data_IF_199357877941
#
_entry.id   IF_199357877941
#
_cell.length_a   1.000
_cell.length_b   1.000
_cell.length_c   1.000
_cell.angle_alpha   90.00
_cell.angle_beta   90.00
_cell.angle_gamma   90.00
#
_symmetry.space_group_name_H-M   'P 1'
#
loop_
_entity.id
_entity.type
_entity.pdbx_description
1 polymer ?
#
# COMPACT_ATOMS: atom_id res chain seq x y z
N UNK A 1 30.44 0.59 -5.84
CA UNK A 1 29.40 -0.48 -5.46
C UNK A 1 29.17 -0.13 -3.66
N UNK A 2 29.63 1.42 -2.89
CA UNK A 2 29.09 1.61 -2.04
C UNK A 2 27.01 1.88 -1.76
N UNK A 3 27.03 2.32 -3.12
CA UNK A 3 25.51 3.25 -3.70
C UNK A 3 24.56 2.26 -4.13
N UNK A 4 24.68 1.20 -4.35
CA UNK A 4 23.29 0.42 -4.41
C UNK A 4 22.78 -0.39 -3.53
N UNK A 5 23.75 -0.88 -2.42
CA UNK A 5 22.68 -1.49 -1.51
C UNK A 5 21.96 -0.68 0.17
N UNK A 6 22.14 0.80 -0.94
CA UNK A 6 20.92 1.88 -0.14
C UNK A 6 19.47 1.96 -0.82
N UNK A 7 18.92 1.39 -2.16
CA UNK A 7 17.65 1.57 -2.92
C UNK A 7 16.62 0.73 -2.12
N UNK A 8 17.30 -0.82 -1.71
CA UNK A 8 16.11 -1.43 -1.25
C UNK A 8 15.95 -1.68 0.27
N UNK A 9 16.78 -0.37 1.30
CA UNK A 9 16.97 -0.11 2.90
C UNK A 9 15.93 1.23 2.89
N UNK A 10 15.55 1.56 1.95
CA UNK A 10 15.38 3.29 1.83
C UNK A 10 13.84 2.59 1.35
N UNK A 11 13.61 1.75 0.48
CA UNK A 11 11.91 1.39 -0.19
C UNK A 11 11.31 0.86 1.07
N UNK A 12 12.18 0.04 2.35
CA UNK A 12 11.61 -0.23 3.50
C UNK A 12 11.05 0.49 4.64
N UNK A 13 12.77 1.68 4.71
CA UNK A 13 12.52 2.46 5.00
C UNK A 13 11.25 3.66 5.09
N UNK A 14 10.96 3.97 3.51
CA UNK A 14 9.64 5.06 3.38
C UNK A 14 8.49 4.34 3.68
N UNK A 15 7.95 3.18 4.02
CA UNK A 15 6.54 2.35 4.64
C UNK A 15 6.68 2.67 5.87
N UNK A 16 7.62 3.26 6.84
CA UNK A 16 7.40 3.65 8.36
C UNK A 16 7.16 5.19 8.57
N UNK A 17 7.17 5.82 7.74
CA UNK A 17 7.59 7.30 8.29
C UNK A 17 6.59 8.17 7.56
N UNK A 18 5.36 8.09 7.90
CA UNK A 18 4.26 9.69 7.62
C UNK A 18 4.95 10.73 8.31
N UNK A 19 6.05 10.99 7.25
CA UNK A 19 6.78 12.53 7.73
C UNK A 19 4.92 13.24 7.85
N UNK A 20 5.25 14.61 8.80
CA UNK A 20 4.19 15.75 8.95
C UNK A 20 3.97 16.41 7.76
N UNK A 21 3.27 16.20 7.07
CA UNK A 21 2.49 17.00 5.28
C UNK A 21 3.21 18.54 5.51
N UNK A 22 4.54 18.71 5.02
CA UNK A 22 4.69 19.97 4.71
C UNK A 22 3.56 20.75 3.75
N UNK A 23 3.13 21.95 4.50
CA UNK A 23 2.13 22.72 3.93
C UNK A 23 2.31 22.69 1.85
N UNK A 24 2.93 22.48 1.51
CA UNK A 24 3.36 22.32 0.04
C UNK A 24 2.71 21.12 -0.36
N UNK A 25 3.23 19.91 0.86
CA UNK A 25 2.30 18.34 0.21
C UNK A 25 0.97 18.60 0.09
N UNK A 26 -0.10 19.44 1.30
CA UNK A 26 -1.06 19.34 1.48
C UNK A 26 -1.78 19.88 0.07
N UNK A 27 -0.86 20.84 -0.44
CA UNK A 27 -1.61 21.32 -1.67
C UNK A 27 -2.00 20.48 -2.56
N UNK A 28 -0.65 19.85 -3.19
CA UNK A 28 -1.11 18.35 -3.83
C UNK A 28 -1.85 17.79 -3.79
N UNK A 29 -1.81 17.04 -2.34
CA UNK A 29 -3.14 16.31 -1.83
C UNK A 29 -4.53 16.89 -2.28
N UNK A 30 -4.69 18.04 -2.11
CA UNK A 30 -5.96 18.80 -2.61
C UNK A 30 -6.26 18.81 -4.73
N UNK A 31 -5.33 18.56 -5.25
CA UNK A 31 -5.12 18.64 -6.42
C UNK A 31 -5.66 17.45 -6.81
N UNK A 32 -5.04 16.24 -6.17
CA UNK A 32 -5.19 14.69 -6.44
C UNK A 32 -6.37 14.49 -6.30
N UNK A 33 -7.41 15.05 -5.59
CA UNK A 33 -8.31 15.15 -5.35
C UNK A 33 -9.52 15.07 -6.19
N UNK A 34 -8.92 16.50 -7.00
CA UNK A 34 -10.23 17.05 -7.66
C UNK A 34 -9.76 16.61 -9.21
N UNK A 35 -9.06 15.48 -9.73
CA UNK A 35 -9.32 14.89 -10.58
C UNK A 35 -10.54 13.83 -10.85
N UNK A 36 -11.06 14.33 -12.33
CA UNK A 36 -12.36 13.46 -12.59
C UNK A 36 -12.90 12.54 -12.06
N UNK A 37 -11.89 11.18 -11.71
CA UNK A 37 -12.11 10.27 -11.43
C UNK A 37 -12.58 10.44 -9.97
N UNK A 38 -12.08 11.34 -9.38
CA UNK A 38 -12.23 11.70 -7.55
C UNK A 38 -13.15 12.62 -7.35
N UNK A 39 -14.00 13.22 -8.26
CA UNK A 39 -14.53 14.31 -7.98
C UNK A 39 -16.23 13.54 -7.55
N UNK A 40 -15.96 13.14 -6.30
CA UNK A 40 -17.28 13.13 -5.09
C UNK A 40 -17.08 14.04 -4.39
N UNK A 41 -17.66 15.49 -4.45
CA UNK A 41 -18.09 16.62 -3.26
C UNK A 41 -16.91 16.74 -2.21
N UNK A 42 -16.16 17.86 -2.36
CA UNK A 42 -15.05 18.02 -1.12
C UNK A 42 -15.41 20.02 -1.30
N UNK A 43 -16.67 20.56 -1.31
CA UNK A 43 -16.39 21.88 -0.84
C UNK A 43 -15.98 22.33 0.19
N UNK A 44 -14.29 22.72 0.61
CA UNK A 44 -13.83 23.29 1.05
C UNK A 44 -13.03 24.20 0.38
N UNK A 45 -13.55 25.78 0.72
CA UNK A 45 -13.21 26.68 0.66
C UNK A 45 -11.98 27.37 1.81
N UNK A 46 -10.50 26.87 0.56
CA UNK A 46 -9.61 26.86 1.07
C UNK A 46 -9.06 27.88 -0.20
N UNK A 47 -7.63 29.01 -0.03
CA UNK A 47 -7.13 29.54 -0.77
C UNK A 47 -6.58 29.05 -2.15
N UNK A 48 -6.60 29.38 -3.09
CA UNK A 48 -6.34 28.96 -4.57
C UNK A 48 -4.83 29.64 -4.30
N UNK A 49 -3.82 28.66 -3.80
CA UNK A 49 -2.23 28.80 -4.17
C UNK A 49 -2.13 27.91 -5.38
N UNK A 50 -1.73 28.58 -6.62
CA UNK A 50 -0.68 27.88 -7.72
C UNK A 50 0.16 26.66 -7.24
N UNK A 51 -0.41 25.81 -7.54
CA UNK A 51 0.23 24.13 -7.21
C UNK A 51 0.71 24.13 -8.70
N UNK A 52 2.12 23.70 -8.49
CA UNK A 52 2.76 23.33 -9.76
C UNK A 52 2.47 22.18 -10.06
N UNK A 53 1.90 22.15 -11.46
CA UNK A 53 1.11 20.96 -12.56
C UNK A 53 2.20 19.94 -11.55
N UNK A 54 1.37 18.62 -11.53
CA UNK A 54 2.21 16.94 -11.08
C UNK A 54 1.54 15.94 -11.99
N UNK A 55 2.09 15.43 -12.47
CA UNK A 55 1.75 13.94 -13.50
C UNK A 55 1.05 12.73 -11.37
N UNK A 56 0.15 12.48 -12.14
CA UNK A 56 -0.16 11.25 -11.32
C UNK A 56 0.15 10.31 -12.45
N UNK A 57 0.93 9.48 -11.44
CA UNK A 57 1.43 7.80 -12.58
C UNK A 57 0.73 6.61 -11.33
N UNK A 58 0.18 5.62 -12.30
CA UNK A 58 0.08 4.58 -11.11
C UNK A 58 0.41 3.18 -12.34
N UNK A 59 0.44 1.96 -12.06
CA UNK A 59 0.05 0.70 -12.16
C UNK A 59 -0.72 0.61 -13.30
N UNK A 60 -0.30 -0.38 -14.41
CA UNK A 60 -1.90 -0.07 -15.22
C UNK A 60 -2.83 -1.00 -14.37
N UNK A 61 -4.37 -0.48 -14.95
CA UNK A 61 -4.98 -1.45 -14.23
C UNK A 61 -5.63 -0.72 -12.41
N UNK A 62 -4.83 -0.20 -12.18
CA UNK A 62 -4.98 0.43 -10.89
C UNK A 62 -6.56 1.21 -10.76
N UNK A 63 -7.47 2.00 -11.87
CA UNK A 63 -8.45 2.06 -12.23
C UNK A 63 -9.61 1.11 -11.83
N UNK A 64 -9.47 0.17 -12.13
CA UNK A 64 -10.03 -1.60 -12.51
C UNK A 64 -10.07 -1.80 -10.91
N UNK A 65 -9.68 -1.68 -9.90
CA UNK A 65 -9.56 -1.80 -8.75
C UNK A 65 -10.94 -1.69 -7.66
N UNK A 66 -11.49 -2.40 -7.52
CA UNK A 66 -13.07 -2.64 -6.39
C UNK A 66 -12.98 -3.29 -5.20
N UNK A 67 -13.18 -2.99 -4.09
CA UNK A 67 -12.89 -3.64 -2.59
C UNK A 67 -14.44 -4.63 -3.04
N UNK A 68 -13.59 -6.22 -2.79
CA UNK A 68 -14.64 -6.97 -2.47
C UNK A 68 -15.90 -7.30 -1.63
N UNK A 69 -15.15 -6.16 -0.48
CA UNK A 69 -16.10 -6.38 0.85
C UNK A 69 -16.51 -7.54 1.55
N UNK A 70 -16.96 -8.27 1.98
CA UNK A 70 -17.75 -9.37 2.36
C UNK A 70 -17.14 -10.79 1.74
N UNK A 71 -16.22 -10.82 0.72
CA UNK A 71 -16.38 -11.92 -0.08
C UNK A 71 -14.48 -11.71 0.07
N UNK A 72 -14.32 -10.98 0.77
CA UNK A 72 -12.50 -11.61 1.95
C UNK A 72 -12.81 -12.86 2.36
N UNK A 73 -11.45 -13.45 2.18
CA UNK A 73 -11.26 -14.75 3.23
C UNK A 73 -10.78 -13.67 4.70
N UNK A 74 -9.72 -12.78 4.54
CA UNK A 74 -9.38 -11.85 5.20
C UNK A 74 -9.63 -10.85 5.42
N UNK A 75 -9.58 -9.65 6.72
CA UNK A 75 -10.26 -8.29 7.00
C UNK A 75 -8.94 -7.39 6.76
N UNK A 76 -9.15 -6.12 6.10
CA UNK A 76 -8.50 -5.02 6.30
C UNK A 76 -8.83 -4.44 7.63
N UNK A 77 -9.49 -4.77 8.12
CA UNK A 77 -9.75 -4.08 9.44
C UNK A 77 -9.31 -4.69 10.81
N UNK A 78 -8.29 -5.04 10.78
CA UNK A 78 -7.38 -5.88 11.81
C UNK A 78 -5.83 -5.62 11.59
N UNK A 79 -5.41 -5.58 12.83
CA UNK A 79 -3.75 -5.57 13.19
C UNK A 79 -3.20 -4.29 12.63
N UNK A 80 -3.70 -3.39 12.58
CA UNK A 80 -3.40 -1.66 12.03
C UNK A 80 -4.55 -0.65 13.15
N UNK A 81 -3.87 0.50 13.64
CA UNK A 81 -3.89 1.84 14.20
C UNK A 81 -5.14 2.08 13.03
N UNK A 82 -5.99 2.77 13.27
CA UNK A 82 -7.40 3.15 12.59
C UNK A 82 -7.05 4.80 12.83
N UNK A 83 -6.07 5.31 12.13
CA UNK A 83 -6.58 6.85 12.57
C UNK A 83 -7.87 7.70 12.05
N UNK A 84 -8.50 8.33 13.01
CA UNK A 84 -9.75 9.42 12.79
C UNK A 84 -9.06 10.51 12.65
N UNK A 85 -9.62 11.15 11.16
CA UNK A 85 -8.92 12.96 10.40
C UNK A 85 -10.50 13.49 11.70
N UNK A 86 -9.70 14.91 11.28
CA UNK A 86 -10.75 16.06 11.97
C UNK A 86 -12.08 16.00 11.59
N UNK A 87 -11.97 15.70 9.94
CA UNK A 87 -13.45 16.06 9.30
C UNK A 87 -14.25 14.71 9.50
N UNK A 88 -13.58 13.41 9.45
CA UNK A 88 -14.40 12.37 10.57
C UNK A 88 -14.89 12.65 11.57
N UNK A 89 -14.02 13.16 12.26
CA UNK A 89 -14.11 12.78 13.53
C UNK A 89 -15.55 14.06 13.94
N UNK A 90 -15.37 15.21 13.13
CA UNK A 90 -16.33 16.22 13.22
C UNK A 90 -18.09 15.56 12.89
N UNK A 91 -17.78 15.40 11.49
CA UNK A 91 -19.29 13.92 11.35
C UNK A 91 -19.87 13.17 12.34
N UNK A 92 -18.67 12.17 12.80
CA UNK A 92 -18.84 11.34 13.95
C UNK A 92 -19.77 11.60 15.18
N UNK A 93 -19.10 12.93 15.27
CA UNK A 93 -20.01 13.59 16.51
C UNK A 93 -21.23 14.12 16.44
N UNK A 94 -21.72 14.34 15.10
CA UNK A 94 -23.18 14.50 14.86
C UNK A 94 -23.85 13.34 14.94
N UNK A 95 -23.36 11.90 15.00
CA UNK A 95 -24.49 10.81 14.47
C UNK A 95 -24.92 10.45 15.94
N UNK A 96 -26.31 10.30 15.85
CA UNK A 96 -27.62 10.34 17.30
C UNK A 96 -27.69 8.66 17.06
N UNK A 97 -27.77 8.30 18.16
CA UNK A 97 -28.69 6.65 18.36
C UNK A 97 -27.56 5.92 18.89
N UNK A 98 -27.55 4.52 18.58
CA UNK A 98 -26.43 3.70 19.46
C UNK A 98 -25.29 3.63 18.87
N UNK A 99 -25.21 4.15 17.44
CA UNK A 99 -24.08 4.11 16.64
C UNK A 99 -23.17 5.50 17.08
N UNK A 100 -24.10 6.52 17.33
CA UNK A 100 -23.30 7.89 17.98
C UNK A 100 -22.55 7.58 18.98
N UNK A 101 -23.65 6.73 19.93
CA UNK A 101 -22.77 6.03 21.20
C UNK A 101 -21.77 5.11 21.16
N UNK A 102 -21.91 4.44 20.12
CA UNK A 102 -20.49 3.58 20.37
C UNK A 102 -19.28 4.46 19.81
N UNK A 103 -19.94 5.18 18.61
CA UNK A 103 -18.64 6.20 17.84
C UNK A 103 -17.85 6.84 19.13
N UNK A 104 -18.59 7.37 19.98
CA UNK A 104 -18.66 8.42 21.33
C UNK A 104 -17.54 7.23 21.93
N UNK A 105 -17.64 6.13 22.66
CA UNK A 105 -17.11 5.66 23.22
C UNK A 105 -15.99 4.61 22.71
N UNK A 106 -16.05 4.51 21.19
CA UNK A 106 -14.54 3.42 20.73
C UNK A 106 -13.13 4.66 20.22
N UNK A 107 -13.74 6.11 20.34
CA UNK A 107 -12.56 6.81 19.42
C UNK A 107 -12.14 7.25 20.87
N UNK A 108 -10.97 7.55 20.48
CA UNK A 108 -9.54 7.59 21.64
C UNK A 108 -8.91 8.16 21.22
N UNK A 109 -8.36 9.76 22.71
CA UNK A 109 -7.60 9.93 21.86
C UNK A 109 -6.10 10.14 22.99
N UNK A 110 -5.28 10.49 21.84
CA UNK A 110 -3.57 10.18 22.00
C UNK A 110 -3.30 10.91 22.97
N UNK A 111 -2.33 11.06 23.36
CA UNK A 111 -1.23 11.96 24.38
C UNK A 111 -0.72 12.88 23.91
N UNK A 112 -0.14 12.86 22.07
CA UNK A 112 -0.10 13.69 21.27
C UNK A 112 -1.32 14.57 20.03
N UNK A 113 -2.60 13.98 20.86
CA UNK A 113 -3.62 15.04 21.05
C UNK A 113 -4.33 14.54 19.10
N UNK A 114 -3.96 13.01 18.54
CA UNK A 114 -4.07 12.26 17.34
C UNK A 114 -5.67 11.42 17.93
N UNK A 115 -6.51 11.48 17.04
CA UNK A 115 -7.58 10.06 17.15
C UNK A 115 -7.53 9.40 16.50
N UNK A 116 -7.86 7.93 17.60
CA UNK A 116 -8.23 6.83 16.71
C UNK A 116 -9.19 5.74 17.06
N UNK A 117 -9.48 4.99 16.06
CA UNK A 117 -10.41 4.04 17.07
C UNK A 117 -9.56 2.76 17.88
N UNK A 118 -10.58 2.61 18.76
CA UNK A 118 -10.27 1.48 19.90
C UNK A 118 -9.99 -0.01 19.41
N UNK A 119 -9.06 -0.44 19.15
CA UNK A 119 -9.33 -1.69 18.46
C UNK A 119 -9.38 -2.85 19.84
N UNK A 120 -9.84 -3.89 19.21
CA UNK A 120 -10.36 -5.07 20.19
C UNK A 120 -9.09 -5.51 20.66
N UNK A 121 -9.58 -6.66 21.81
CA UNK A 121 -7.73 -7.48 22.23
C UNK A 121 -7.55 -8.42 21.38
N UNK A 122 -7.97 -8.50 20.46
CA UNK A 122 -7.97 -9.27 19.08
C UNK A 122 -7.56 -8.20 17.60
N UNK A 123 -7.03 -7.06 18.11
CA UNK A 123 -6.62 -6.04 17.52
C UNK A 123 -7.56 -5.61 16.00
N UNK A 124 -9.06 -6.10 16.08
CA UNK A 124 -9.49 -5.51 15.42
C UNK A 124 -10.76 -4.31 15.60
N UNK A 125 -11.05 -3.68 14.14
CA UNK A 125 -11.56 -2.60 14.44
C UNK A 125 -13.00 -2.77 15.10
N UNK A 126 -13.78 -1.91 16.64
CA UNK A 126 -14.62 -2.21 16.88
C UNK A 126 -15.87 -1.75 15.96
N UNK A 127 -15.86 -1.41 14.26
CA UNK A 127 -16.86 -1.29 13.70
C UNK A 127 -16.87 -2.27 12.48
N UNK A 128 -16.27 -3.30 12.46
CA UNK A 128 -16.01 -4.56 12.17
C UNK A 128 -17.35 -5.93 12.08
N UNK A 129 -18.37 -5.98 11.44
CA UNK A 129 -19.61 -6.48 12.27
C UNK A 129 -18.55 -8.32 11.87
N UNK A 130 -19.90 -9.40 12.41
CA UNK A 130 -19.58 -10.73 11.95
C UNK A 130 -20.02 -10.90 10.50
N UNK A 131 -20.17 -10.41 9.80
CA UNK A 131 -20.73 -10.75 8.04
C UNK A 131 -19.59 -9.93 7.54
N UNK A 132 -18.27 -9.98 8.09
CA UNK A 132 -17.32 -9.15 7.83
C UNK A 132 -17.39 -7.43 7.04
N UNK A 133 -18.10 -7.31 7.31
CA UNK A 133 -19.02 -5.54 6.67
C UNK A 133 -18.21 -4.65 7.89
N UNK A 134 -18.55 -3.30 6.99
CA UNK A 134 -17.71 -2.38 8.11
C UNK A 134 -19.44 -1.55 8.40
N UNK A 135 -19.72 -1.60 9.73
CA UNK A 135 -21.19 -0.85 10.58
C UNK A 135 -21.17 0.29 9.60
N UNK A 136 -20.18 1.06 9.77
CA UNK A 136 -19.76 2.81 9.46
C UNK A 136 -20.66 2.90 7.85
N UNK A 137 -19.65 2.01 6.90
CA UNK A 137 -20.76 1.89 5.91
C UNK A 137 -22.54 1.29 5.49
N UNK A 138 -22.61 0.66 6.59
CA UNK A 138 -23.57 -0.07 6.32
C UNK A 138 -24.95 0.77 6.84
N UNK A 139 -24.40 1.73 8.15
CA UNK A 139 -25.43 2.55 8.41
C UNK A 139 -25.41 3.92 7.64
N UNK A 140 -24.43 4.19 7.36
CA UNK A 140 -24.05 5.88 7.37
C UNK A 140 -23.64 6.18 5.64
N UNK A 141 -23.14 5.00 4.80
CA UNK A 141 -22.77 5.14 3.84
C UNK A 141 -21.32 5.28 3.59
N UNK A 142 -20.48 5.01 2.07
CA UNK A 142 -19.00 4.90 2.23
C UNK A 142 -18.36 6.29 2.91
N UNK A 143 -19.18 7.18 2.01
CA UNK A 143 -18.64 8.84 1.83
C UNK A 143 -18.43 8.76 3.94
N UNK A 144 -18.75 8.11 4.83
CA UNK A 144 -18.37 8.10 6.60
C UNK A 144 -17.14 7.85 6.77
N UNK A 145 -16.60 7.45 5.97
CA UNK A 145 -15.65 6.59 6.42
C UNK A 145 -14.28 7.64 6.51
N UNK A 146 -13.14 7.48 8.08
CA UNK A 146 -12.13 8.29 7.72
C UNK A 146 -11.45 8.14 7.08
N UNK A 147 -10.45 9.10 6.50
CA UNK A 147 -9.48 8.84 5.32
C UNK A 147 -8.61 7.74 4.75
N UNK A 148 -8.49 7.50 6.07
CA UNK A 148 -7.44 6.34 6.13
C UNK A 148 -7.85 5.06 5.44
N UNK A 149 -9.81 5.19 6.54
CA UNK A 149 -10.40 3.60 5.70
C UNK A 149 -10.53 4.08 4.15
N UNK A 150 -11.11 5.41 3.83
CA UNK A 150 -11.16 5.13 2.32
C UNK A 150 -9.91 5.27 0.98
N UNK A 151 -8.81 5.67 1.74
CA UNK A 151 -7.66 5.28 1.05
C UNK A 151 -7.28 4.20 0.92
N UNK A 152 -7.11 3.17 2.20
CA UNK A 152 -7.19 1.54 1.74
C UNK A 152 -7.76 0.79 0.60
N UNK A 153 -6.58 0.28 -0.14
CA UNK A 153 -5.17 0.00 -0.04
C UNK A 153 -4.61 0.90 -1.08
N UNK A 154 -4.84 1.98 -0.98
CA UNK A 154 -4.30 3.18 -1.71
C UNK A 154 -3.40 3.45 -1.08
N UNK A 155 -1.82 3.68 -1.91
CA UNK A 155 -0.74 4.66 -1.09
C UNK A 155 -0.38 5.28 -2.05
N UNK A 156 0.77 6.62 -1.55
CA UNK A 156 1.07 7.32 -2.52
C UNK A 156 2.69 7.49 -2.48
N UNK A 157 3.52 7.55 -3.17
CA UNK A 157 4.99 8.38 -2.92
C UNK A 157 5.01 9.70 -3.48
N UNK A 158 5.19 10.87 -2.93
CA UNK A 158 5.08 12.13 -3.57
C UNK A 158 6.73 12.25 -4.23
N UNK A 159 6.88 12.68 -5.40
CA UNK A 159 8.29 13.42 -5.98
C UNK A 159 8.26 14.90 -6.17
N UNK A 160 8.72 15.12 -6.50
CA UNK A 160 8.96 16.66 -7.03
C UNK A 160 8.22 17.02 -8.49
N UNK A 161 8.27 16.02 -9.72
CA UNK A 161 7.63 16.12 -10.54
C UNK A 161 6.11 15.32 -10.91
N UNK A 162 6.24 14.59 -9.59
CA UNK A 162 4.81 13.42 -9.99
C UNK A 162 4.81 13.14 -8.36
N UNK A 163 3.50 12.53 -8.81
CA UNK A 163 2.67 11.38 -7.57
C UNK A 163 2.34 9.99 -8.02
N UNK A 164 3.18 9.11 -7.60
CA UNK A 164 2.59 7.85 -7.94
C UNK A 164 1.56 7.18 -7.21
N UNK A 165 0.79 6.78 -6.99
CA UNK A 165 -0.55 6.07 -6.60
C UNK A 165 -0.16 4.27 -7.01
N UNK A 166 -0.28 3.65 -5.97
CA UNK A 166 -0.90 1.88 -5.65
C UNK A 166 -1.75 1.37 -5.01
N UNK A 167 -1.54 0.18 -5.42
CA UNK A 167 -2.16 -0.46 -4.44
C UNK A 167 -1.56 -1.51 -3.32
N UNK A 168 -1.81 -1.31 -1.87
CA UNK A 168 -1.11 -2.06 -1.37
C UNK A 168 -1.43 -3.82 -1.23
N UNK A 169 -0.49 -4.46 -1.05
CA UNK A 169 -0.96 -5.77 -1.39
C UNK A 169 -1.11 -6.54 -0.07
N UNK A 170 -1.37 -5.88 0.94
CA UNK A 170 -1.88 -6.29 2.17
C UNK A 170 -3.27 -6.45 1.84
N UNK A 171 -3.77 -5.80 0.75
CA UNK A 171 -5.64 -6.08 0.42
C UNK A 171 -5.52 -7.37 -0.35
N UNK A 172 -6.35 -8.54 0.40
CA UNK A 172 -6.63 -9.79 -0.88
C UNK A 172 -6.83 -9.31 -2.21
N UNK A 173 -7.69 -8.74 -2.36
CA UNK A 173 -8.12 -8.31 -3.79
C UNK A 173 -7.21 -7.66 -4.69
N UNK A 174 -6.84 -6.89 -3.83
CA UNK A 174 -5.45 -5.86 -4.65
C UNK A 174 -4.38 -6.98 -5.10
N UNK A 175 -3.80 -8.00 -4.37
CA UNK A 175 -3.10 -8.79 -4.56
C UNK A 175 -3.57 -9.70 -5.39
N UNK A 176 -4.93 -10.35 -5.78
CA UNK A 176 -5.58 -11.42 -6.55
C UNK A 176 -5.39 -10.67 -7.78
N UNK A 177 -5.98 -9.29 -8.20
CA UNK A 177 -6.06 -8.83 -9.22
C UNK A 177 -4.50 -8.33 -9.44
N UNK A 178 -3.31 -8.26 -9.25
CA UNK A 178 -2.08 -7.82 -9.59
C UNK A 178 -1.33 -9.29 -9.68
N UNK A 179 -1.42 -10.13 -9.12
CA UNK A 179 -0.67 -11.31 -9.17
C UNK A 179 -1.72 -12.07 -10.52
N UNK A 180 -2.83 -11.78 -10.86
CA UNK A 180 -3.43 -12.43 -11.84
C UNK A 180 -3.10 -11.92 -13.22
N UNK A 181 -2.56 -10.88 -13.50
CA UNK A 181 -1.93 -9.85 -14.51
C UNK A 181 -1.02 -10.95 -15.73
N UNK A 182 -1.18 -11.11 -16.72
CA UNK A 182 -0.23 -11.27 -17.82
C UNK A 182 0.41 -10.72 -18.18
N UNK A 183 -0.03 -9.67 -18.67
CA UNK A 183 0.62 -8.24 -19.26
C UNK A 183 1.76 -7.96 -18.73
N UNK A 184 3.25 -7.80 -18.83
CA UNK A 184 4.19 -7.40 -17.87
C UNK A 184 3.71 -6.08 -17.42
N UNK A 185 4.13 -5.76 -16.30
CA UNK A 185 4.28 -4.49 -15.46
C UNK A 185 4.12 -3.28 -15.79
N UNK A 186 3.92 -2.34 -16.22
CA UNK A 186 3.78 -0.71 -16.62
C UNK A 186 3.21 0.25 -15.56
N UNK A 187 4.14 1.10 -15.43
CA UNK A 187 3.30 2.15 -15.00
C UNK A 187 2.97 2.87 -15.92
N UNK A 188 1.36 4.02 -15.40
CA UNK A 188 1.07 4.73 -16.38
C UNK A 188 0.36 5.95 -16.13
N UNK A 189 0.76 7.14 -17.20
CA UNK A 189 0.60 8.31 -16.82
C UNK A 189 -0.95 8.74 -16.79
N UNK A 190 -1.74 8.53 -15.36
CA UNK A 190 -3.29 8.92 -15.30
C UNK A 190 -3.63 10.30 -15.31
N UNK A 191 -3.00 11.20 -15.04
CA UNK A 191 -3.38 12.96 -15.35
C UNK A 191 -2.00 13.24 -15.41
N UNK A 192 -1.77 14.68 -16.23
CA UNK A 192 -0.60 15.22 -16.47
C UNK A 192 -1.42 16.52 -16.46
N UNK A 193 -1.06 17.17 -15.81
CA UNK A 193 -1.70 18.69 -15.34
C UNK A 193 -0.58 20.08 -16.09
N UNK A 194 0.28 19.35 -16.48
CA UNK A 194 1.17 20.31 -17.30
C UNK A 194 3.18 20.10 -16.80
N UNK A 195 3.43 21.86 -16.77
CA UNK A 195 5.09 21.54 -16.60
C UNK A 195 4.84 21.39 -14.70
N UNK A 196 5.71 20.40 -14.10
CA UNK A 196 5.90 20.12 -12.81
C UNK A 196 7.31 20.69 -13.19
N UNK A 197 8.07 21.08 -11.23
CA UNK A 197 9.54 21.32 -11.25
C UNK A 197 10.46 20.18 -11.47
N UNK A 198 11.18 20.30 -11.56
CA UNK A 198 12.52 19.33 -11.88
C UNK A 198 12.67 18.37 -10.72
N UNK A 199 12.83 16.89 -11.36
CA UNK A 199 12.89 16.25 -9.91
C UNK A 199 14.25 16.58 -9.54
N UNK A 200 14.34 16.93 -8.11
CA UNK A 200 15.44 16.64 -7.68
C UNK A 200 16.68 15.49 -7.98
N UNK A 201 18.18 15.96 -8.21
CA UNK A 201 18.99 15.25 -8.38
C UNK A 201 18.97 13.57 -7.86
N UNK A 202 18.86 13.52 -6.38
CA UNK A 202 18.46 12.20 -5.96
C UNK A 202 17.21 11.30 -6.05
N UNK A 203 15.98 12.15 -6.57
CA UNK A 203 14.77 11.35 -6.76
C UNK A 203 15.06 11.16 -8.84
N UNK A 204 15.58 11.45 -9.18
CA UNK A 204 16.07 11.05 -10.33
C UNK A 204 17.01 9.71 -10.91
N UNK A 205 17.98 9.90 -9.84
CA UNK A 205 18.82 8.80 -9.69
C UNK A 205 17.74 7.93 -9.33
N UNK A 206 17.02 7.84 -7.76
CA UNK A 206 16.00 6.65 -7.18
C UNK A 206 15.62 5.86 -8.47
N UNK A 207 14.60 7.08 -9.34
CA UNK A 207 13.37 6.60 -10.10
C UNK A 207 13.61 5.47 -11.25
N UNK A 208 15.51 5.98 -11.80
CA UNK A 208 16.54 5.54 -12.84
C UNK A 208 16.90 4.13 -12.63
N UNK A 209 17.33 4.09 -11.09
CA UNK A 209 17.78 3.16 -10.55
C UNK A 209 16.70 2.11 -10.55
N UNK A 210 15.64 1.79 -9.79
CA UNK A 210 14.29 1.45 -10.15
C UNK A 210 13.67 1.28 -11.02
N UNK A 211 13.75 1.78 -12.19
CA UNK A 211 13.16 1.68 -13.55
C UNK A 211 13.97 0.25 -14.16
N UNK A 212 15.77 0.08 -14.00
CA UNK A 212 16.57 -0.53 -14.62
C UNK A 212 16.92 -1.60 -14.01
N UNK A 213 15.93 -1.66 -12.30
CA UNK A 213 15.84 -2.91 -11.84
C UNK A 213 14.48 -3.75 -12.40
N UNK A 214 13.43 -2.76 -12.77
CA UNK A 214 12.04 -3.40 -13.05
C UNK A 214 12.32 -3.63 -14.58
N UNK A 215 13.73 -3.10 -15.72
CA UNK A 215 13.90 -3.78 -16.68
C UNK A 215 14.14 -5.42 -16.49
N UNK A 216 15.01 -5.59 -15.47
CA UNK A 216 15.50 -7.00 -15.06
C UNK A 216 14.36 -7.91 -14.75
N UNK A 217 13.35 -7.20 -13.80
CA UNK A 217 12.19 -8.14 -13.18
C UNK A 217 10.98 -8.56 -14.43
N UNK A 218 11.02 -7.73 -15.35
CA UNK A 218 10.06 -7.58 -16.49
C UNK A 218 10.82 -8.77 -17.98
N UNK A 219 12.33 -9.06 -17.59
CA UNK A 219 13.07 -9.48 -18.73
C UNK A 219 12.00 -10.90 -19.07
N UNK A 220 11.06 -11.16 -20.22
CA UNK A 220 10.75 -12.57 -19.81
C UNK A 220 11.83 -13.56 -20.92
N UNK A 221 12.28 -12.91 -21.31
CA UNK A 221 13.31 -14.15 -22.26
C UNK A 221 13.82 -14.70 -21.31
N UNK A 222 14.54 -14.28 -20.43
CA UNK A 222 15.34 -14.76 -18.96
C UNK A 222 14.16 -15.74 -18.02
N UNK A 223 14.78 -16.74 -17.65
CA UNK A 223 13.86 -17.32 -16.71
C UNK A 223 13.55 -16.76 -14.87
N UNK A 224 12.60 -17.04 -14.04
CA UNK A 224 12.16 -15.64 -13.43
C UNK A 224 12.96 -16.28 -12.16
N UNK A 225 13.93 -17.16 -12.06
CA UNK A 225 14.72 -17.31 -11.13
C UNK A 225 16.30 -16.79 -11.28
N UNK A 226 16.52 -16.79 -12.79
CA UNK A 226 17.71 -16.09 -12.97
C UNK A 226 17.59 -14.45 -12.86
N UNK A 227 16.19 -14.13 -13.14
CA UNK A 227 16.20 -12.49 -12.82
C UNK A 227 16.00 -12.29 -11.46
N UNK A 228 15.57 -12.62 -10.74
CA UNK A 228 16.06 -12.77 -9.53
C UNK A 228 16.93 -12.98 -9.03
N UNK A 229 17.91 -13.81 -8.86
CA UNK A 229 19.00 -13.74 -8.70
C UNK A 229 20.23 -12.71 -8.67
N UNK A 230 19.80 -12.39 -10.08
CA UNK A 230 20.61 -11.00 -10.82
C UNK A 230 20.45 -9.86 -10.13
N UNK A 231 19.24 -9.24 -9.66
CA UNK A 231 18.82 -8.87 -8.85
C UNK A 231 19.54 -8.84 -7.15
N UNK A 232 19.34 -9.79 -6.62
CA UNK A 232 19.98 -9.99 -5.31
C UNK A 232 21.74 -9.78 -5.26
N UNK A 233 22.10 -10.29 -6.60
CA UNK A 233 23.74 -9.70 -6.86
C UNK A 233 23.78 -8.10 -6.45
N UNK A 234 22.86 -7.26 -7.37
CA UNK A 234 23.04 -6.05 -7.67
C UNK A 234 22.39 -5.65 -6.34
N UNK A 235 21.81 -5.81 -5.44
CA UNK A 235 21.39 -5.69 -3.96
C UNK A 235 22.81 -5.98 -2.90
N UNK A 236 23.73 -6.84 -3.67
CA UNK A 236 24.97 -7.28 -2.86
C UNK A 236 24.66 -8.26 -2.00
N UNK A 237 23.53 -9.04 -1.77
CA UNK A 237 22.93 -10.04 -1.31
C UNK A 237 23.47 -11.85 -1.47
N UNK A 238 23.62 -12.72 -0.83
CA UNK A 238 23.81 -14.00 -1.62
C UNK A 238 22.78 -14.36 -2.52
N UNK A 239 23.36 -15.34 -4.08
CA UNK A 239 22.41 -15.76 -4.97
C UNK A 239 21.38 -16.44 -4.15
N UNK A 240 21.96 -17.57 -3.22
CA UNK A 240 20.48 -18.29 -2.76
C UNK A 240 20.64 -18.44 -1.18
N UNK A 241 19.74 -17.77 -1.08
CA UNK A 241 19.16 -17.36 -0.15
C UNK A 241 18.63 -18.81 1.21
N UNK A 242 19.15 -18.90 1.84
CA UNK A 242 18.66 -20.25 3.02
C UNK A 242 17.15 -19.78 3.46
N UNK A 243 16.14 -20.38 2.56
CA UNK A 243 14.82 -20.42 2.65
C UNK A 243 14.37 -21.39 3.79
N UNK A 244 15.18 -22.14 4.30
CA UNK A 244 15.34 -22.65 6.12
C UNK A 244 15.22 -21.31 7.03
N UNK A 245 16.51 -20.92 6.61
CA UNK A 245 16.87 -19.66 7.68
C UNK A 245 15.80 -18.65 7.86
N UNK A 246 14.67 -17.91 6.60
CA UNK A 246 14.09 -17.17 6.78
C UNK A 246 12.48 -18.11 7.02
N UNK A 247 12.20 -19.14 6.63
CA UNK A 247 10.99 -20.11 7.25
C UNK A 247 10.94 -19.51 9.17
N UNK A 248 12.34 -20.28 9.59
CA UNK A 248 12.74 -19.75 10.84
C UNK A 248 12.43 -18.49 11.68
N UNK A 249 12.74 -17.57 10.45
CA UNK A 249 13.00 -16.07 10.90
C UNK A 249 11.37 -15.83 10.93
N UNK A 250 10.73 -15.84 10.27
CA UNK A 250 9.01 -15.81 9.84
C UNK A 250 8.34 -16.46 11.49
N UNK A 251 9.06 -17.56 11.36
CA UNK A 251 8.33 -18.55 12.44
C UNK A 251 8.20 -17.74 14.04
N UNK A 252 9.15 -16.86 13.87
CA UNK A 252 9.25 -15.96 14.94
C UNK A 252 8.43 -14.69 15.03
N UNK A 253 7.97 -14.49 13.77
CA UNK A 253 7.10 -13.09 14.16
C UNK A 253 5.35 -13.50 14.64
N UNK A 254 4.54 -12.23 14.49
CA UNK A 254 3.41 -13.06 14.39
C UNK A 254 2.62 -13.39 13.63
N UNK A 255 1.88 -14.16 14.00
CA UNK A 255 0.89 -15.32 13.69
C UNK A 255 -0.10 -14.75 13.08
N UNK A 256 -0.28 -14.90 11.80
CA UNK A 256 -0.79 -14.16 10.83
C UNK A 256 -2.51 -15.36 10.50
N UNK A 257 -1.79 -16.71 9.99
CA UNK A 257 -2.73 -17.73 9.72
C UNK A 257 -2.04 -19.02 9.81
N UNK A 258 -2.81 -19.82 10.69
CA UNK A 258 -2.56 -21.22 10.41
C UNK A 258 -2.04 -22.05 9.28
N UNK A 259 -2.42 -21.59 8.34
CA UNK A 259 -2.22 -22.32 6.75
C UNK A 259 -0.63 -21.43 6.66
N UNK A 260 -0.19 -20.71 6.64
CA UNK A 260 0.66 -19.54 6.50
C UNK A 260 2.02 -20.14 7.87
N UNK A 261 1.52 -20.02 8.74
CA UNK A 261 2.34 -21.53 9.83
C UNK A 261 3.00 -22.42 9.67
N UNK A 262 1.82 -23.23 8.95
CA UNK A 262 2.15 -24.58 8.82
C UNK A 262 3.22 -24.59 7.31
N UNK A 263 2.77 -24.12 6.22
CA UNK A 263 3.69 -23.53 5.01
C UNK A 263 5.22 -23.57 5.52
N UNK A 264 5.01 -22.53 6.81
CA UNK A 264 6.35 -22.25 7.53
C UNK A 264 7.60 -22.78 7.58
N UNK A 265 6.25 -24.01 8.67
CA UNK A 265 7.34 -24.98 9.43
C UNK A 265 7.80 -26.16 8.25
N UNK A 266 6.64 -26.47 6.93
CA UNK A 266 7.32 -27.34 6.05
C UNK A 266 8.66 -26.67 5.26
N UNK A 267 8.38 -25.30 5.00
CA UNK A 267 9.86 -24.94 4.58
C UNK A 267 10.91 -24.91 5.64
N UNK A 268 10.58 -24.61 6.67
CA UNK A 268 11.72 -24.78 7.27
C UNK A 268 12.67 -26.30 7.34
N UNK A 269 11.73 -27.35 7.14
CA UNK A 269 12.19 -28.55 7.08
C UNK A 269 12.59 -28.46 5.84
N UNK A 270 12.59 -28.04 4.97
CA UNK A 270 12.56 -28.69 3.35
C UNK A 270 14.03 -28.39 2.90
N UNK A 271 14.28 -29.88 1.99
CA UNK A 271 15.78 -29.56 1.39
C UNK A 271 15.95 -28.32 0.43
N UNK A 272 16.86 -27.70 0.40
CA UNK A 272 17.18 -26.48 -0.81
C UNK A 272 16.71 -26.30 -1.22
N UNK A 273 15.53 -25.31 -1.80
CA UNK A 273 14.38 -25.55 -2.54
C UNK A 273 14.95 -25.12 -3.71
N UNK A 274 14.25 -26.20 -4.61
CA UNK A 274 14.82 -25.81 -5.96
C UNK A 274 13.73 -24.82 -6.63
N UNK A 275 14.18 -24.38 -7.98
CA UNK A 275 13.11 -23.13 -8.67
C UNK A 275 12.13 -23.53 -8.55
N UNK A 276 11.43 -21.75 -8.35
CA UNK A 276 9.85 -21.52 -8.68
C UNK A 276 9.56 -22.56 -9.83
N UNK A 277 8.19 -22.84 -9.37
CA UNK A 277 7.90 -23.65 -10.97
C UNK A 277 7.15 -23.02 -11.90
N UNK A 278 6.82 -23.11 -12.93
CA UNK A 278 7.09 -22.26 -13.74
C UNK A 278 5.38 -21.75 -14.23
N UNK A 279 4.75 -22.41 -13.31
CA UNK A 279 3.03 -21.97 -12.87
C UNK A 279 3.43 -20.84 -12.37
N UNK A 280 4.42 -20.71 -11.45
CA UNK A 280 4.42 -19.06 -10.51
C UNK A 280 5.37 -17.86 -11.10
N UNK A 281 5.64 -18.31 -12.41
CA UNK A 281 6.74 -16.97 -12.63
C UNK A 281 6.28 -16.14 -13.10
N UNK A 282 4.54 -16.19 -13.80
CA UNK A 282 3.60 -14.54 -13.86
C UNK A 282 3.65 -14.24 -12.53
N UNK A 283 2.93 -14.75 -11.63
CA UNK A 283 2.76 -14.46 -10.21
C UNK A 283 3.74 -13.63 -9.60
N UNK A 284 4.75 -14.48 -9.49
CA UNK A 284 5.99 -13.84 -8.85
C UNK A 284 6.96 -12.41 -9.68
N UNK A 285 6.60 -12.96 -10.95
CA UNK A 285 7.31 -11.72 -11.70
C UNK A 285 6.42 -10.64 -10.97
N UNK A 286 4.86 -10.55 -11.10
CA UNK A 286 3.99 -9.17 -10.64
C UNK A 286 4.53 -9.15 -9.77
N UNK A 287 4.45 -9.89 -8.71
CA UNK A 287 4.90 -9.69 -7.07
C UNK A 287 6.06 -8.91 -6.65
N UNK A 288 7.46 -9.66 -7.66
CA UNK A 288 8.64 -8.71 -7.68
C UNK A 288 8.52 -7.30 -8.32
N UNK A 289 8.04 -6.96 -9.18
CA UNK A 289 7.53 -5.63 -9.78
C UNK A 289 7.13 -4.71 -8.75
N UNK A 290 6.05 -5.37 -8.21
CA UNK A 290 5.28 -4.21 -7.00
C UNK A 290 6.14 -4.28 -5.83
N UNK A 291 7.05 -4.74 -5.76
CA UNK A 291 8.07 -4.54 -4.53
C UNK A 291 9.35 -3.81 -4.73
N UNK A 292 9.54 -3.84 -6.01
CA UNK A 292 10.48 -2.57 -6.50
C UNK A 292 9.81 -1.05 -6.97
#
# INVERSE_FOLDING_TARGET
LHFLARPLHLILIYHNRCAPATQERAAVFLRICAAPAFRRTVDCGILCMEVAAVKLIAPEGYDSFACFADRCQHTCCAGWEIDVDEDALAAYRQVQGPLGKKLAQEIVQAEDGTFSFRLTAEERCPFLRQDHLCELICELGPESLCQVCADHPRYRNFYTDRVEIGLGLCCEEAARQQLAREAPFRLVVLADDGEGEALLPEEAALLRDREALLDIARNRTRPLNARVRELMQLAGMEADPDMRAWASFFLKLERLDPAWTALLKELAQAPCAPLLPESLSLPGEQLLCCLL
#
